data_IF_924939039787
#
_entry.id   IF_924939039787
#
_cell.length_a   1.000
_cell.length_b   1.000
_cell.length_c   1.000
_cell.angle_alpha   90.00
_cell.angle_beta   90.00
_cell.angle_gamma   90.00
#
_symmetry.space_group_name_H-M   'P 1'
#
loop_
_entity.id
_entity.type
_entity.pdbx_description
1 polymer ?
#
# COMPACT_ATOMS: atom_id res chain seq x y z
N UNK A 1 -32.10 -6.93 -2.85
CA UNK A 1 -31.12 -7.47 -1.58
C UNK A 1 -29.89 -7.91 -2.61
N UNK A 2 -28.81 -7.19 -2.44
CA UNK A 2 -27.42 -8.49 -3.53
C UNK A 2 -26.58 -9.33 -2.45
N UNK A 3 -27.22 -10.35 -1.76
CA UNK A 3 -26.40 -11.21 -0.58
C UNK A 3 -25.30 -11.41 -1.13
N UNK A 4 -23.98 -11.23 -2.27
CA UNK A 4 -23.30 -11.46 -2.28
C UNK A 4 -22.07 -10.21 -1.80
N UNK A 5 -22.62 -8.96 -1.95
CA UNK A 5 -22.18 -7.90 -1.97
C UNK A 5 -22.71 -7.50 -0.15
N UNK A 6 -23.72 -7.84 0.10
CA UNK A 6 -23.78 -8.03 1.92
C UNK A 6 -23.12 -8.32 2.07
N UNK A 7 -22.76 -10.15 2.12
CA UNK A 7 -21.98 -10.92 2.39
C UNK A 7 -20.09 -10.31 2.59
N UNK A 8 -19.64 -9.88 1.39
CA UNK A 8 -18.34 -9.76 1.17
C UNK A 8 -18.13 -8.52 1.99
N UNK A 9 -18.98 -7.18 2.52
CA UNK A 9 -19.39 -6.28 3.11
C UNK A 9 -18.73 -6.19 4.92
N UNK A 10 -20.19 -7.58 5.00
CA UNK A 10 -20.01 -7.90 6.88
C UNK A 10 -18.18 -8.49 6.71
N UNK A 11 -17.91 -9.36 5.96
CA UNK A 11 -16.34 -9.88 6.11
C UNK A 11 -15.37 -9.08 6.21
N UNK A 12 -15.68 -7.66 5.37
CA UNK A 12 -14.38 -6.87 5.25
C UNK A 12 -14.53 -5.93 6.71
N UNK A 13 -15.93 -6.05 7.03
CA UNK A 13 -16.33 -4.81 8.37
C UNK A 13 -15.44 -6.21 9.85
N UNK A 14 -15.88 -7.35 9.86
CA UNK A 14 -15.41 -8.01 10.70
C UNK A 14 -13.47 -8.09 10.50
N UNK A 15 -12.91 -8.30 9.20
CA UNK A 15 -11.95 -8.11 9.13
C UNK A 15 -11.31 -6.88 10.09
N UNK A 16 -11.61 -5.85 9.63
CA UNK A 16 -11.49 -4.67 9.74
C UNK A 16 -11.63 -4.63 11.85
N UNK A 17 -12.57 -5.02 12.12
CA UNK A 17 -12.82 -5.21 13.72
C UNK A 17 -11.64 -6.03 14.13
N UNK A 18 -10.95 -7.26 13.89
CA UNK A 18 -9.98 -8.01 13.83
C UNK A 18 -8.57 -6.91 14.02
N UNK A 19 -7.97 -6.66 12.90
CA UNK A 19 -7.38 -5.52 12.37
C UNK A 19 -7.24 -4.48 13.72
N UNK A 20 -8.51 -3.80 13.25
CA UNK A 20 -8.64 -3.04 14.83
C UNK A 20 -8.03 -3.14 16.10
N UNK A 21 -9.14 -4.87 16.16
CA UNK A 21 -8.38 -4.81 17.76
C UNK A 21 -7.05 -5.44 17.92
N UNK A 22 -6.21 -6.10 16.98
CA UNK A 22 -5.05 -6.54 17.48
C UNK A 22 -4.16 -4.98 17.57
N UNK A 23 -4.35 -4.00 16.61
CA UNK A 23 -3.88 -3.15 16.43
C UNK A 23 -4.06 -1.93 18.10
N UNK A 24 -4.70 -2.41 19.09
CA UNK A 24 -4.68 -1.86 20.46
C UNK A 24 -3.65 -2.19 21.25
N UNK A 25 -2.77 -4.11 20.71
CA UNK A 25 -1.77 -4.46 21.52
C UNK A 25 -0.65 -4.11 21.40
N UNK A 26 -0.91 -2.81 20.22
CA UNK A 26 0.55 -2.47 19.89
C UNK A 26 0.58 -0.80 20.91
N UNK A 27 2.32 -0.72 20.71
CA UNK A 27 2.58 0.44 21.99
C UNK A 27 2.04 1.46 21.37
N UNK A 28 1.36 2.50 22.09
CA UNK A 28 1.04 3.75 21.44
C UNK A 28 2.37 4.74 21.39
N UNK A 29 1.94 6.21 20.65
CA UNK A 29 2.67 6.93 20.61
C UNK A 29 3.74 7.17 21.70
N UNK A 30 5.39 7.20 21.20
CA UNK A 30 6.10 7.31 22.36
C UNK A 30 6.90 9.13 21.98
N UNK A 31 7.54 9.61 22.75
CA UNK A 31 8.56 10.72 22.80
C UNK A 31 9.37 10.89 21.80
N UNK A 32 9.46 9.90 21.09
CA UNK A 32 9.99 10.27 19.21
C UNK A 32 9.01 9.71 18.39
N UNK A 33 8.37 9.20 18.53
CA UNK A 33 7.32 8.42 17.46
C UNK A 33 6.07 8.82 17.83
N UNK A 34 5.78 10.13 17.35
CA UNK A 34 4.24 10.97 18.07
C UNK A 34 2.73 10.02 17.46
N UNK A 35 2.91 8.93 16.05
CA UNK A 35 1.98 8.37 15.85
C UNK A 35 1.96 6.95 16.29
N UNK A 36 3.07 6.55 16.62
CA UNK A 36 3.19 4.97 17.23
C UNK A 36 2.98 3.23 16.36
N UNK A 37 3.28 2.83 16.51
CA UNK A 37 3.16 1.51 15.26
C UNK A 37 1.73 1.12 15.54
N UNK A 38 0.81 1.53 16.43
CA UNK A 38 -0.71 1.30 16.44
C UNK A 38 -1.17 2.17 15.36
N UNK A 39 -0.87 3.69 14.72
CA UNK A 39 -1.41 4.31 14.04
C UNK A 39 -2.06 3.97 12.09
N UNK A 40 -1.27 3.16 12.16
CA UNK A 40 -1.51 2.99 10.44
C UNK A 40 -2.70 1.65 10.55
N UNK A 41 -2.35 0.71 11.09
CA UNK A 41 -3.17 -0.64 10.95
C UNK A 41 -4.37 0.11 11.29
N UNK A 42 -4.57 1.20 12.98
CA UNK A 42 -5.88 1.19 13.15
C UNK A 42 -6.73 2.20 11.85
N UNK A 43 -6.04 3.30 11.30
CA UNK A 43 -6.30 3.59 9.89
C UNK A 43 -7.03 3.22 9.15
N UNK A 44 -6.02 2.10 8.82
CA UNK A 44 -6.60 0.99 7.59
C UNK A 44 -7.88 0.47 7.79
N UNK A 45 -7.77 -0.35 9.27
CA UNK A 45 -9.28 -0.58 9.97
C UNK A 45 -10.16 0.06 9.51
N UNK A 46 -10.42 1.23 10.33
CA UNK A 46 -11.60 2.13 9.76
C UNK A 46 -11.66 2.43 8.53
N UNK A 47 -10.59 2.61 7.44
CA UNK A 47 -11.46 2.87 6.09
C UNK A 47 -11.73 1.60 5.73
N UNK A 48 -11.40 0.47 5.64
CA UNK A 48 -12.08 -0.92 5.58
C UNK A 48 -13.44 -1.06 5.82
N UNK A 49 -13.82 -0.81 7.36
CA UNK A 49 -14.44 -0.81 7.90
C UNK A 49 -15.57 -0.08 7.80
N UNK A 50 -15.48 1.30 6.92
CA UNK A 50 -16.65 2.66 6.17
C UNK A 50 -16.80 1.78 5.16
N UNK A 51 -15.42 1.39 4.07
CA UNK A 51 -15.85 0.55 2.76
C UNK A 51 -16.40 -0.38 2.53
N UNK A 52 -16.59 -1.79 3.97
CA UNK A 52 -17.24 -2.77 3.96
C UNK A 52 -18.92 -2.53 4.28
N UNK A 53 -18.96 -1.92 5.67
CA UNK A 53 -20.59 -0.71 5.67
C UNK A 53 -21.17 -0.44 4.62
N UNK A 54 -20.07 0.54 3.38
CA UNK A 54 -20.97 0.81 2.77
C UNK A 54 -21.19 -0.03 1.18
N UNK A 55 -20.33 -1.19 1.35
CA UNK A 55 -20.72 -2.21 0.08
C UNK A 55 -21.80 -2.84 1.31
N UNK A 56 -21.95 -3.31 2.55
CA UNK A 56 -23.13 -3.83 2.81
C UNK A 56 -24.49 -3.62 2.54
N UNK A 57 -24.54 -1.64 2.93
CA UNK A 57 -25.63 -0.65 2.63
C UNK A 57 -26.04 -0.74 1.80
N UNK A 58 -24.98 -0.79 0.25
CA UNK A 58 -25.20 -0.99 -0.63
C UNK A 58 -25.89 -2.17 -1.54
N UNK A 59 -25.74 -3.40 -0.67
CA UNK A 59 -25.94 -4.61 -1.18
C UNK A 59 -27.60 -4.63 -0.48
N UNK A 60 -27.72 -3.85 0.83
CA UNK A 60 -28.94 -3.96 1.79
C UNK A 60 -30.34 -3.54 0.69
N UNK A 61 -29.94 -2.39 0.49
CA UNK A 61 -30.39 -0.94 -0.62
C UNK A 61 -30.93 -1.49 -1.76
N UNK A 62 -30.15 -2.62 -2.56
CA UNK A 62 -30.03 -2.95 -3.55
C UNK A 62 -29.87 -2.11 -4.66
N UNK A 63 -28.84 -1.66 -4.45
CA UNK A 63 -27.90 -0.24 -5.41
C UNK A 63 -26.55 -1.44 -6.15
N UNK A 64 -26.81 -1.35 -7.51
CA UNK A 64 -25.97 -2.13 -8.38
C UNK A 64 -24.39 -1.65 -8.22
N UNK A 65 -23.26 -1.42 -7.45
CA UNK A 65 -22.24 -0.99 -7.43
C UNK A 65 -21.50 -1.42 -8.81
N UNK A 66 -21.66 -0.58 -9.93
CA UNK A 66 -20.98 -1.14 -11.23
C UNK A 66 -19.69 -1.41 -10.55
N UNK A 67 -19.15 -2.65 -10.94
CA UNK A 67 -17.78 -3.33 -11.11
C UNK A 67 -17.78 -4.47 -9.48
N UNK A 68 -18.67 -4.64 -8.89
CA UNK A 68 -19.47 -5.13 -7.68
C UNK A 68 -19.42 -6.11 -7.71
N UNK A 69 -19.55 -7.10 -8.55
CA UNK A 69 -19.74 -8.63 -8.64
C UNK A 69 -18.29 -9.07 -9.30
N UNK A 70 -17.49 -9.40 -8.32
CA UNK A 70 -16.42 -10.65 -8.47
C UNK A 70 -17.46 -11.67 -8.67
N UNK A 71 -17.34 -11.86 -10.30
CA UNK A 71 -17.90 -12.89 -10.80
C UNK A 71 -17.90 -14.39 -9.93
N UNK A 72 -18.64 -14.50 -9.36
CA UNK A 72 -18.56 -16.00 -8.98
C UNK A 72 -17.74 -16.99 -10.04
N UNK A 73 -16.83 -17.89 -9.63
CA UNK A 73 -16.42 -18.67 -10.77
C UNK A 73 -17.62 -19.68 -11.13
N UNK A 74 -17.49 -19.34 -12.32
CA UNK A 74 -19.03 -19.99 -13.29
C UNK A 74 -18.40 -21.69 -12.88
N UNK A 75 -19.61 -22.46 -12.42
CA UNK A 75 -19.21 -23.99 -11.99
C UNK A 75 -18.75 -24.34 -13.69
N UNK A 76 -18.20 -24.76 -14.55
CA UNK A 76 -17.88 -25.29 -15.73
C UNK A 76 -17.43 -24.03 -16.99
N UNK A 77 -17.09 -23.67 -16.41
CA UNK A 77 -15.27 -22.76 -17.19
C UNK A 77 -14.15 -23.37 -17.23
N UNK A 78 -13.40 -23.95 -17.58
CA UNK A 78 -12.30 -24.27 -17.70
C UNK A 78 -11.31 -23.46 -16.67
N UNK A 79 -11.08 -23.88 -15.64
CA UNK A 79 -10.17 -23.63 -14.92
C UNK A 79 -8.43 -22.83 -15.55
N UNK A 80 -8.53 -22.52 -16.39
CA UNK A 80 -7.34 -22.61 -17.59
C UNK A 80 -6.68 -20.90 -17.47
N UNK A 81 -6.39 -20.09 -16.21
CA UNK A 81 -6.00 -19.02 -15.73
C UNK A 81 -6.24 -18.66 -14.81
N UNK A 82 -5.66 -19.63 -14.08
CA UNK A 82 -4.90 -19.50 -12.31
C UNK A 82 -4.35 -20.99 -12.41
N UNK A 83 -3.06 -20.43 -12.19
CA UNK A 83 -1.76 -21.23 -12.11
C UNK A 83 -1.29 -21.93 -13.11
N UNK A 84 -0.86 -20.99 -14.12
CA UNK A 84 0.61 -20.88 -13.96
C UNK A 84 1.35 -19.78 -12.98
N UNK A 85 1.42 -20.85 -11.62
CA UNK A 85 2.83 -21.20 -11.18
C UNK A 85 3.83 -21.17 -12.50
N UNK A 86 4.49 -20.09 -12.21
CA UNK A 86 5.84 -19.79 -12.54
C UNK A 86 6.92 -20.42 -12.01
N UNK A 87 6.76 -21.62 -12.48
CA UNK A 87 8.17 -22.88 -12.19
C UNK A 87 9.21 -22.66 -13.32
N UNK A 88 9.38 -21.47 -13.75
CA UNK A 88 10.74 -21.01 -14.27
C UNK A 88 11.58 -20.73 -13.14
N UNK A 89 12.21 -21.85 -13.44
CA UNK A 89 13.48 -21.83 -12.57
C UNK A 89 14.01 -20.31 -12.76
N UNK A 90 14.72 -19.49 -11.49
CA UNK A 90 15.15 -18.15 -11.51
C UNK A 90 15.82 -17.79 -13.03
N UNK A 91 15.28 -17.24 -13.77
CA UNK A 91 16.10 -16.54 -15.13
C UNK A 91 16.86 -15.62 -14.31
N UNK A 92 18.14 -15.74 -14.68
CA UNK A 92 19.53 -14.66 -13.81
C UNK A 92 18.78 -13.33 -13.81
N UNK A 93 17.95 -13.37 -15.07
CA UNK A 93 17.29 -11.57 -15.19
C UNK A 93 16.67 -11.57 -14.17
N UNK A 94 15.97 -12.39 -13.35
CA UNK A 94 14.70 -12.00 -12.16
C UNK A 94 15.48 -11.52 -11.10
N UNK A 95 16.75 -12.65 -10.56
CA UNK A 95 18.07 -12.62 -9.47
C UNK A 95 18.02 -11.65 -9.54
N UNK A 96 18.48 -10.28 -10.73
CA UNK A 96 18.94 -9.26 -10.67
C UNK A 96 18.50 -8.19 -10.08
N UNK A 97 17.51 -8.32 -11.14
CA UNK A 97 16.17 -7.63 -10.99
C UNK A 97 15.63 -7.59 -9.00
N UNK A 98 15.91 -8.55 -8.63
CA UNK A 98 15.40 -8.70 -7.57
C UNK A 98 16.24 -8.40 -6.05
N UNK A 99 17.73 -8.49 -6.58
CA UNK A 99 18.84 -7.76 -6.25
C UNK A 99 18.95 -6.47 -6.45
N UNK A 100 18.71 -5.76 -7.60
CA UNK A 100 18.38 -4.43 -7.48
C UNK A 100 17.80 -3.86 -6.58
N UNK A 101 16.17 -4.46 -6.41
CA UNK A 101 15.59 -3.76 -5.64
C UNK A 101 15.85 -3.82 -4.46
N UNK A 102 16.67 -4.83 -3.79
CA UNK A 102 17.02 -5.30 -2.82
C UNK A 102 18.37 -4.11 -2.42
N UNK A 103 18.82 -3.95 -3.04
CA UNK A 103 20.05 -2.65 -3.44
C UNK A 103 19.31 -1.51 -3.18
N UNK A 104 18.70 -0.92 -3.86
CA UNK A 104 17.61 -0.10 -3.27
C UNK A 104 17.49 0.76 -2.22
N UNK A 105 16.67 -0.33 -1.82
CA UNK A 105 16.12 -0.28 -0.41
C UNK A 105 17.13 -0.06 0.47
N UNK A 106 18.53 -1.14 0.56
CA UNK A 106 19.30 -0.67 1.43
C UNK A 106 20.09 0.75 1.39
N UNK A 107 20.10 1.11 -0.03
CA UNK A 107 20.72 2.47 -0.46
C UNK A 107 19.61 3.41 -0.23
N UNK A 108 18.42 3.32 0.02
CA UNK A 108 17.29 4.42 0.50
C UNK A 108 17.42 4.43 2.19
N UNK A 109 17.76 3.43 2.70
CA UNK A 109 17.67 3.62 4.06
C UNK A 109 18.83 4.04 4.24
N UNK A 110 20.07 3.79 3.84
CA UNK A 110 21.23 4.47 4.28
C UNK A 110 21.47 5.86 3.61
N UNK A 111 21.02 6.42 2.75
CA UNK A 111 21.02 7.70 2.40
C UNK A 111 19.55 8.89 3.38
N UNK A 112 18.31 8.16 3.55
CA UNK A 112 17.55 8.90 4.54
C UNK A 112 18.28 9.69 5.70
N UNK A 113 19.43 9.37 6.56
CA UNK A 113 19.45 9.84 7.14
C UNK A 113 20.26 11.08 7.18
N UNK A 114 21.19 10.66 6.04
CA UNK A 114 21.77 12.12 5.12
C UNK A 114 21.42 13.12 4.59
N UNK A 115 20.55 12.52 3.19
CA UNK A 115 19.86 13.70 2.19
C UNK A 115 18.20 13.53 3.02
N UNK A 116 17.71 13.37 4.08
CA UNK A 116 16.34 13.48 4.52
C UNK A 116 15.22 12.46 3.53
N UNK A 117 13.85 12.18 4.24
CA UNK A 117 12.58 11.71 3.38
C UNK A 117 12.51 11.91 2.11
N UNK A 118 12.70 13.49 1.85
CA UNK A 118 11.73 13.96 0.59
C UNK A 118 13.27 14.14 -0.54
N UNK A 119 14.27 14.07 -0.37
CA UNK A 119 15.36 13.72 -1.37
C UNK A 119 15.46 12.32 -1.74
N UNK A 120 15.64 11.32 -0.64
CA UNK A 120 15.80 9.95 -0.73
C UNK A 120 14.58 9.37 -1.03
N UNK A 121 13.09 9.09 -0.92
CA UNK A 121 11.86 8.84 -1.68
C UNK A 121 11.86 8.91 -3.07
N UNK A 122 12.53 10.63 -3.45
CA UNK A 122 12.25 11.07 -4.60
C UNK A 122 13.24 10.20 -5.44
N UNK A 123 14.38 10.00 -5.03
CA UNK A 123 15.62 9.14 -5.67
C UNK A 123 15.04 8.01 -5.46
N UNK A 124 14.92 7.08 -4.52
CA UNK A 124 14.80 5.84 -4.74
C UNK A 124 13.12 5.57 -5.54
N UNK A 125 12.17 6.22 -5.69
CA UNK A 125 10.72 6.08 -6.06
C UNK A 125 11.04 6.15 -7.66
N UNK A 126 12.34 7.16 -8.68
CA UNK A 126 12.56 7.22 -9.57
C UNK A 126 13.67 5.88 -9.91
N UNK A 127 14.43 5.22 -9.03
CA UNK A 127 14.70 4.61 -9.47
C UNK A 127 13.97 3.08 -9.40
N UNK A 128 12.86 2.86 -8.26
CA UNK A 128 12.46 1.62 -8.56
C UNK A 128 11.12 1.61 -9.83
N UNK A 129 10.68 2.66 -10.44
CA UNK A 129 10.41 3.13 -11.00
C UNK A 129 10.70 2.79 -12.43
N UNK A 130 11.74 3.13 -13.00
CA UNK A 130 12.39 3.07 -14.06
C UNK A 130 13.31 1.47 -13.99
N UNK A 131 13.52 0.46 -12.92
CA UNK A 131 14.20 -0.29 -13.04
C UNK A 131 12.81 -1.44 -12.78
N UNK A 132 11.50 -1.44 -12.65
CA UNK A 132 10.39 -1.97 -12.29
C UNK A 132 9.42 -1.66 -13.52
N UNK A 133 9.03 -0.34 -13.93
CA UNK A 133 7.93 -0.30 -14.47
C UNK A 133 7.87 -0.14 -16.01
N UNK A 134 8.18 1.37 -16.26
CA UNK A 134 8.46 1.50 -17.35
C UNK A 134 9.97 2.59 -17.99
N UNK A 135 9.44 2.48 -19.27
CA UNK A 135 11.36 3.25 -19.51
C UNK A 135 11.10 4.73 -19.97
N UNK A 136 10.32 5.31 -19.51
CA UNK A 136 10.03 6.77 -20.04
C UNK A 136 10.51 8.08 -18.66
N UNK A 137 11.89 8.33 -19.14
CA UNK A 137 12.79 8.77 -18.05
C UNK A 137 12.38 10.30 -18.01
N UNK A 138 11.05 11.38 -18.31
CA UNK A 138 10.60 12.34 -17.96
C UNK A 138 9.40 11.84 -16.75
N UNK A 139 8.61 10.61 -17.17
CA UNK A 139 7.64 10.44 -16.58
C UNK A 139 7.56 9.86 -15.08
N UNK A 140 8.50 9.05 -15.20
CA UNK A 140 8.78 8.29 -14.10
C UNK A 140 9.28 9.71 -12.83
N UNK A 141 10.08 10.45 -12.69
CA UNK A 141 10.58 11.28 -12.06
C UNK A 141 9.26 12.52 -11.52
N UNK A 142 8.71 12.30 -12.50
CA UNK A 142 7.38 13.42 -12.39
C UNK A 142 6.24 13.14 -11.20
N UNK A 143 6.22 11.40 -11.09
CA UNK A 143 5.59 10.84 -10.63
C UNK A 143 6.40 10.43 -9.28
N UNK A 144 6.92 10.12 -9.67
CA UNK A 144 8.10 9.89 -7.65
C UNK A 144 7.97 11.67 -7.03
N UNK A 145 8.10 12.67 -7.85
CA UNK A 145 8.11 13.34 -6.91
C UNK A 145 6.83 14.02 -6.53
N UNK A 146 5.38 13.79 -7.15
CA UNK A 146 4.15 13.67 -7.17
C UNK A 146 4.09 12.78 -5.48
N UNK A 147 4.23 11.59 -5.81
CA UNK A 147 4.33 10.61 -4.70
C UNK A 147 4.96 11.32 -3.14
N UNK A 148 6.00 11.76 -3.63
CA UNK A 148 6.71 12.32 -2.41
C UNK A 148 6.56 13.13 -2.13
N UNK A 149 6.19 14.23 -2.83
CA UNK A 149 5.41 15.09 -2.03
C UNK A 149 4.31 14.98 -1.58
N UNK A 150 3.24 14.11 -1.69
CA UNK A 150 1.96 13.82 -1.85
C UNK A 150 2.09 13.00 0.04
N UNK A 151 3.09 12.23 0.20
CA UNK A 151 3.29 11.19 0.97
C UNK A 151 3.69 12.61 2.09
N UNK A 152 4.65 13.84 1.70
CA UNK A 152 5.39 14.63 2.80
C UNK A 152 3.91 15.57 3.39
N UNK A 153 2.88 15.94 2.22
CA UNK A 153 1.77 16.23 2.99
C UNK A 153 0.63 15.87 3.58
N UNK A 154 0.91 14.54 3.48
CA UNK A 154 -0.25 13.51 4.13
C UNK A 154 0.73 13.22 5.90
N UNK A 155 1.78 13.09 5.61
CA UNK A 155 2.55 12.43 6.69
C UNK A 155 3.03 13.44 7.77
N UNK A 156 4.09 14.36 7.28
CA UNK A 156 4.49 15.73 7.46
C UNK A 156 3.37 16.91 8.10
N UNK A 157 2.49 17.19 7.25
CA UNK A 157 1.56 18.55 7.46
C UNK A 157 0.20 18.14 8.02
N UNK A 158 -0.30 16.89 7.43
CA UNK A 158 -1.69 16.22 8.43
C UNK A 158 -1.72 15.92 9.07
N UNK A 159 -0.82 14.97 9.17
CA UNK A 159 -0.46 13.71 10.52
C UNK A 159 0.62 14.56 11.30
N UNK A 160 1.51 15.84 11.21
CA UNK A 160 2.25 16.07 12.12
C UNK A 160 3.54 15.19 12.66
N UNK A 161 3.95 14.15 11.21
CA UNK A 161 4.85 13.25 11.61
C UNK A 161 6.48 13.56 11.79
N UNK A 162 7.12 13.50 12.43
CA UNK A 162 8.52 14.45 12.06
C UNK A 162 9.13 13.72 10.98
N UNK A 163 9.41 13.84 10.14
CA UNK A 163 9.79 13.42 8.51
C UNK A 163 11.58 13.49 9.05
N UNK A 164 12.12 13.00 8.93
CA UNK A 164 13.89 12.99 8.51
C UNK A 164 13.97 14.08 7.50
N UNK A 165 14.87 15.08 7.77
CA UNK A 165 14.77 16.29 7.10
C UNK A 165 16.80 15.89 6.56
N UNK A 166 16.98 15.08 7.08
CA UNK A 166 18.70 14.54 7.01
C UNK A 166 19.76 15.76 7.58
N UNK A 167 20.43 15.03 8.21
CA UNK A 167 21.87 15.63 9.38
C UNK A 167 22.37 16.82 7.50
N UNK A 168 22.33 16.76 6.46
CA UNK A 168 22.88 17.72 5.60
C UNK A 168 22.33 19.06 5.66
N UNK A 169 20.97 19.26 6.59
CA UNK A 169 20.06 20.03 6.44
C UNK A 169 19.66 20.32 8.16
N UNK A 170 20.28 20.12 8.65
CA UNK A 170 19.92 20.07 10.57
C UNK A 170 21.34 21.41 10.83
#
# INVERSE_FOLDING_TARGET
MNRVNVASGLACVAFAGWVYWMALSLPTAGALDPLGGAFLPKALAVVLALLGAALAITGLLGIGVPGGQAAAPKPGTPATRREEEDTAEPAPESIRRVLAYAAGLVAYVWLMPVIGFLLSSFVAFTYFITVLGQRHPVKAPLAAAGITAGLYLLFGVLFGVRLPVGTLFQ
#
